data_IF_020512436047
#
_entry.id   IF_020512436047
#
_cell.length_a   1.000
_cell.length_b   1.000
_cell.length_c   1.000
_cell.angle_alpha   90.00
_cell.angle_beta   90.00
_cell.angle_gamma   90.00
#
_symmetry.space_group_name_H-M   'P 1'
#
loop_
_entity.id
_entity.type
_entity.pdbx_description
1 polymer ?
#
# COMPACT_ATOMS: atom_id res chain seq x y z
N UNK A 1 6.32 -39.11 -4.63
CA UNK A 1 5.40 -37.88 -4.74
C UNK A 1 6.52 -37.08 -5.15
N UNK A 2 5.75 -36.28 -6.23
CA UNK A 2 6.77 -34.86 -6.41
C UNK A 2 7.08 -34.02 -5.99
N UNK A 3 8.63 -33.43 -5.79
CA UNK A 3 8.77 -32.44 -4.91
C UNK A 3 7.97 -31.13 -5.24
N UNK A 4 7.02 -30.64 -4.85
CA UNK A 4 6.51 -29.41 -5.05
C UNK A 4 7.69 -28.43 -5.19
N UNK A 5 7.81 -28.33 -5.95
CA UNK A 5 8.95 -26.82 -6.42
C UNK A 5 8.41 -25.62 -5.80
N UNK A 6 9.35 -25.26 -4.80
CA UNK A 6 8.67 -24.01 -4.01
C UNK A 6 7.90 -22.68 -5.40
N UNK A 7 6.61 -22.62 -4.70
CA UNK A 7 6.19 -21.74 -5.89
C UNK A 7 6.31 -20.36 -4.71
N UNK A 8 6.84 -19.30 -4.99
CA UNK A 8 7.13 -17.82 -4.03
C UNK A 8 5.34 -17.32 -3.84
N UNK A 9 5.02 -17.24 -4.86
CA UNK A 9 3.78 -16.71 -5.02
C UNK A 9 1.96 -17.88 -3.96
N UNK A 10 2.69 -18.75 -4.56
CA UNK A 10 1.56 -19.65 -3.35
C UNK A 10 1.95 -19.69 -2.04
N UNK A 11 3.20 -20.01 -2.09
CA UNK A 11 4.07 -19.77 -0.32
C UNK A 11 3.25 -18.54 0.33
N UNK A 12 3.73 -17.40 0.21
CA UNK A 12 3.09 -16.22 0.08
C UNK A 12 1.40 -16.26 0.52
N UNK A 13 0.66 -16.21 -0.47
CA UNK A 13 -0.75 -16.32 -0.18
C UNK A 13 -1.21 -17.87 0.39
N UNK A 14 -0.68 -18.75 0.71
CA UNK A 14 -0.87 -19.71 1.46
C UNK A 14 -0.77 -19.23 3.11
N UNK A 15 0.68 -18.62 3.14
CA UNK A 15 0.96 -18.19 4.29
C UNK A 15 0.13 -17.12 4.67
N UNK A 16 -0.42 -15.98 3.91
CA UNK A 16 -1.31 -15.09 4.40
C UNK A 16 -2.78 -15.42 4.50
N UNK A 17 -2.94 -16.81 3.68
CA UNK A 17 -4.48 -17.13 4.06
C UNK A 17 -4.42 -18.38 5.59
N UNK A 18 -3.78 -18.66 5.81
CA UNK A 18 -3.91 -18.97 7.04
C UNK A 18 -3.56 -18.76 8.25
N UNK A 19 -2.64 -17.64 8.10
CA UNK A 19 -2.62 -17.07 9.37
C UNK A 19 -3.52 -15.85 9.52
N UNK A 20 -4.62 -16.05 8.52
CA UNK A 20 -5.74 -14.80 8.16
C UNK A 20 -4.99 -13.63 7.86
N UNK A 21 -3.76 -13.27 7.78
CA UNK A 21 -3.25 -11.77 7.53
C UNK A 21 -4.25 -11.36 6.90
N UNK A 22 -4.49 -9.66 7.04
CA UNK A 22 -4.88 -8.78 6.11
C UNK A 22 -4.13 -8.36 5.37
N UNK A 23 -4.72 -8.24 3.93
CA UNK A 23 -3.97 -7.69 2.89
C UNK A 23 -4.26 -6.50 1.85
N UNK A 24 -3.42 -5.71 1.21
CA UNK A 24 -4.20 -5.16 0.33
C UNK A 24 -3.42 -5.39 -1.07
N UNK A 25 -4.44 -5.54 -1.76
CA UNK A 25 -4.64 -5.97 -3.13
C UNK A 25 -4.85 -4.46 -4.38
N UNK A 26 -4.14 -4.23 -4.62
CA UNK A 26 -4.09 -3.12 -5.71
C UNK A 26 -4.54 -3.31 -6.97
N UNK A 27 -5.28 -3.07 -7.77
CA UNK A 27 -6.16 -3.30 -8.83
C UNK A 27 -5.02 -2.56 -10.41
N UNK A 28 -4.97 -2.82 -11.59
CA UNK A 28 -4.27 -2.32 -12.75
C UNK A 28 -5.06 -1.08 -12.58
N UNK A 29 -6.28 -0.83 -12.40
CA UNK A 29 -7.34 0.20 -12.67
C UNK A 29 -7.35 1.33 -10.93
N UNK A 30 -5.61 1.16 -10.72
CA UNK A 30 -5.72 1.84 -9.17
C UNK A 30 -6.85 1.61 -8.20
N UNK A 31 -7.85 0.93 -8.37
CA UNK A 31 -8.69 0.19 -7.10
C UNK A 31 -7.76 -0.35 -6.14
N UNK A 32 -7.80 0.32 -4.61
CA UNK A 32 -7.53 -0.69 -3.79
C UNK A 32 -8.83 -1.41 -2.51
N UNK A 33 -8.25 -2.62 -2.55
CA UNK A 33 -9.29 -3.82 -1.63
C UNK A 33 -8.11 -3.99 -0.64
N UNK A 34 -9.16 -4.34 0.51
CA UNK A 34 -8.74 -4.75 1.71
C UNK A 34 -9.41 -5.84 2.76
N UNK A 35 -8.48 -6.77 3.01
CA UNK A 35 -9.37 -8.04 3.27
C UNK A 35 -8.38 -9.06 3.81
N UNK A 36 -8.83 -10.62 4.25
CA UNK A 36 -7.70 -11.23 4.05
C UNK A 36 -7.98 -12.72 2.73
N UNK A 37 -7.30 -13.17 2.52
CA UNK A 37 -7.48 -14.25 1.45
C UNK A 37 -8.06 -15.48 2.20
N UNK A 38 -9.45 -15.84 1.46
CA UNK A 38 -9.69 -16.72 1.93
C UNK A 38 -9.34 -18.25 1.23
N UNK A 39 -9.25 -18.59 -0.41
CA UNK A 39 -8.87 -19.11 -1.06
C UNK A 39 -8.42 -18.60 -2.26
N UNK A 40 -7.71 -19.15 -3.58
CA UNK A 40 -6.83 -18.75 -3.79
C UNK A 40 -6.61 -19.89 -4.98
N UNK A 41 -6.51 -19.86 -6.52
CA UNK A 41 -6.33 -21.25 -7.33
C UNK A 41 -5.33 -20.19 -8.59
N UNK A 42 -4.92 -20.98 -9.57
CA UNK A 42 -3.97 -20.39 -11.13
C UNK A 42 -4.06 -18.93 -11.08
N UNK A 43 -5.91 -18.76 -11.07
CA UNK A 43 -6.37 -17.55 -12.12
C UNK A 43 -7.02 -16.43 -11.08
N UNK A 44 -7.66 -17.13 -9.43
CA UNK A 44 -8.68 -16.42 -8.90
C UNK A 44 -8.14 -16.44 -7.72
N UNK A 45 -8.10 -15.04 -6.46
CA UNK A 45 -8.42 -14.75 -5.43
C UNK A 45 -9.44 -14.46 -4.74
N UNK A 46 -10.27 -15.33 -3.95
CA UNK A 46 -10.94 -15.30 -2.92
C UNK A 46 -10.72 -14.18 -1.98
N UNK A 47 -11.36 -13.07 -1.96
CA UNK A 47 -10.47 -12.28 -0.58
C UNK A 47 -12.19 -11.90 -0.02
N UNK A 48 -11.77 -11.55 1.41
CA UNK A 48 -13.11 -11.87 2.69
C UNK A 48 -12.45 -10.64 2.57
N UNK A 49 -13.71 -9.62 2.54
CA UNK A 49 -13.61 -8.41 3.31
C UNK A 49 -14.89 -8.22 4.13
N UNK A 50 -15.24 -6.96 4.68
CA UNK A 50 -16.48 -6.73 5.62
C UNK A 50 -17.54 -6.75 5.40
N UNK A 51 -17.57 -6.39 3.85
CA UNK A 51 -18.91 -6.61 2.91
C UNK A 51 -19.40 -7.56 1.94
N UNK A 52 -18.46 -8.49 2.95
CA UNK A 52 -18.69 -10.47 2.17
C UNK A 52 -17.38 -10.59 1.27
N UNK A 53 -17.72 -12.10 0.86
CA UNK A 53 -16.35 -12.81 -0.06
C UNK A 53 -16.23 -12.35 -1.51
N UNK A 54 -15.58 -11.62 -2.28
CA UNK A 54 -15.35 -10.98 -3.42
C UNK A 54 -14.50 -11.91 -4.43
N UNK A 55 -14.50 -11.92 -5.75
CA UNK A 55 -13.28 -13.00 -6.44
C UNK A 55 -12.63 -11.97 -7.31
N UNK A 56 -11.71 -12.05 -7.22
CA UNK A 56 -10.98 -11.21 -8.23
C UNK A 56 -9.87 -11.75 -9.17
N UNK A 57 -9.58 -11.75 -10.38
CA UNK A 57 -8.80 -12.14 -11.22
C UNK A 57 -7.61 -11.68 -11.47
N UNK A 58 -6.78 -12.09 -10.96
CA UNK A 58 -4.99 -12.17 -11.29
C UNK A 58 -4.69 -11.34 -12.29
N UNK A 59 -5.44 -11.20 -13.57
CA UNK A 59 -4.88 -10.24 -14.58
C UNK A 59 -5.37 -9.10 -13.89
N UNK A 60 -6.28 -8.98 -13.41
CA UNK A 60 -6.74 -7.30 -13.15
C UNK A 60 -5.90 -6.65 -11.44
N UNK A 61 -4.77 -7.66 -11.34
CA UNK A 61 -3.92 -7.58 -9.69
C UNK A 61 -2.93 -6.50 -10.53
N UNK A 62 -2.30 -6.17 -9.79
CA UNK A 62 -1.28 -5.13 -9.72
C UNK A 62 -0.54 -5.31 -8.39
N UNK A 63 -0.66 -5.50 -7.48
CA UNK A 63 0.40 -5.50 -6.34
C UNK A 63 -0.65 -6.36 -4.94
N UNK A 64 0.38 -7.45 -4.31
CA UNK A 64 -0.36 -7.81 -3.13
C UNK A 64 0.56 -7.48 -2.04
N UNK A 65 0.15 -6.94 -1.22
CA UNK A 65 0.66 -6.84 0.51
C UNK A 65 0.30 -6.69 1.51
N UNK A 66 1.18 -7.07 2.62
CA UNK A 66 0.01 -7.20 4.03
C UNK A 66 -0.18 -6.06 4.20
N UNK A 67 -1.24 -6.00 4.56
CA UNK A 67 -1.60 -4.48 5.88
C UNK A 67 -1.13 -5.08 7.13
N UNK A 68 0.45 -3.89 7.07
CA UNK A 68 1.20 -4.01 8.18
C UNK A 68 0.64 -3.50 9.55
N UNK A 69 -0.62 -2.51 9.06
CA UNK A 69 -1.30 -1.49 9.78
C UNK A 69 -0.29 0.30 10.10
N UNK A 70 0.81 0.13 9.38
CA UNK A 70 1.43 1.37 9.45
C UNK A 70 1.28 2.39 8.41
N UNK A 71 0.09 3.05 8.44
CA UNK A 71 0.11 4.28 8.26
C UNK A 71 1.05 5.25 8.27
N UNK A 72 1.97 5.51 7.25
CA UNK A 72 3.03 6.01 7.43
C UNK A 72 2.64 7.52 8.03
N UNK A 73 2.96 8.04 8.87
CA UNK A 73 2.33 8.92 9.86
C UNK A 73 3.20 10.23 9.19
N UNK A 74 2.04 11.35 9.27
CA UNK A 74 2.77 12.52 8.50
C UNK A 74 4.01 12.71 8.54
N UNK A 75 4.81 12.75 7.84
CA UNK A 75 6.45 13.55 8.32
C UNK A 75 6.09 14.51 8.49
N UNK A 76 7.09 14.45 9.64
CA UNK A 76 7.09 15.94 10.81
C UNK A 76 8.00 16.25 9.97
N UNK A 77 8.24 18.30 9.87
CA UNK A 77 9.27 18.97 8.70
C UNK A 77 10.06 18.00 9.99
N UNK A 78 11.02 18.41 9.38
CA UNK A 78 13.11 18.02 9.63
C UNK A 78 12.99 19.00 10.36
N UNK A 79 13.49 19.39 11.61
CA UNK A 79 13.86 20.92 12.15
C UNK A 79 15.23 21.34 11.30
N UNK A 80 15.02 22.48 10.81
CA UNK A 80 15.75 23.15 9.88
C UNK A 80 17.31 23.48 11.20
N UNK A 81 17.95 22.66 10.87
CA UNK A 81 19.40 22.89 11.56
C UNK A 81 19.84 24.18 11.47
N UNK A 82 19.88 25.42 12.42
CA UNK A 82 19.95 26.73 12.79
C UNK A 82 20.32 27.27 13.82
N UNK A 83 21.61 26.69 14.75
CA UNK A 83 22.20 27.66 15.52
C UNK A 83 23.96 27.20 15.93
N UNK A 84 24.35 28.35 15.49
CA UNK A 84 25.86 28.43 15.48
C UNK A 84 26.27 29.05 16.90
N UNK A 85 26.54 28.05 17.98
CA UNK A 85 26.64 29.24 19.27
C UNK A 85 28.00 28.25 19.71
N UNK A 86 29.12 29.05 19.76
CA UNK A 86 30.37 29.39 20.96
C UNK A 86 31.21 28.27 20.80
N UNK A 87 32.72 28.42 20.19
CA UNK A 87 33.45 28.08 20.33
C UNK A 87 34.14 27.21 22.20
N UNK A 88 34.15 26.00 22.42
CA UNK A 88 34.90 25.31 23.60
C UNK A 88 36.04 25.35 23.09
N UNK A 89 36.99 25.33 24.30
CA UNK A 89 38.14 25.32 24.16
C UNK A 89 39.19 23.23 23.53
N UNK A 90 40.53 23.73 22.63
CA UNK A 90 40.58 22.75 21.72
C UNK A 90 41.50 21.62 23.03
N UNK A 91 40.62 20.16 23.14
CA UNK A 91 40.97 19.11 23.86
C UNK A 91 42.39 18.84 23.07
N UNK A 92 43.29 18.31 23.08
CA UNK A 92 44.98 17.77 23.05
C UNK A 92 44.71 17.28 21.72
N UNK A 93 45.18 16.96 20.34
CA UNK A 93 45.12 16.51 19.50
C UNK A 93 46.57 15.58 19.62
N UNK A 94 46.13 14.15 19.36
CA UNK A 94 47.64 13.10 18.97
C UNK A 94 47.86 13.75 17.60
N UNK A 95 48.84 13.06 17.52
CA UNK A 95 49.92 12.78 15.86
C UNK A 95 49.33 11.67 15.61
N UNK A 96 48.68 11.57 14.51
CA UNK A 96 47.97 10.21 13.64
C UNK A 96 48.78 10.01 12.99
N UNK A 97 49.36 8.26 13.62
CA UNK A 97 50.49 8.21 12.18
C UNK A 97 50.00 8.27 10.72
N UNK A 98 50.73 8.09 9.60
CA UNK A 98 49.91 8.04 8.68
C UNK A 98 50.20 6.33 8.18
N UNK A 99 48.96 5.98 7.83
CA UNK A 99 48.97 4.82 7.28
C UNK A 99 48.72 4.52 6.12
N UNK A 100 50.06 4.73 5.38
CA UNK A 100 50.01 4.86 4.05
C UNK A 100 49.17 3.57 3.21
N UNK A 101 48.35 3.33 2.45
CA UNK A 101 47.70 2.34 1.80
C UNK A 101 48.13 3.07 -0.07
N UNK A 102 48.84 3.04 -0.91
CA UNK A 102 48.78 3.16 -1.88
C UNK A 102 47.69 2.56 -2.93
N UNK A 103 46.51 3.29 -3.27
CA UNK A 103 45.71 2.88 -3.72
C UNK A 103 45.44 2.31 -5.19
N UNK A 104 45.52 1.58 -5.75
CA UNK A 104 45.48 0.76 -7.20
C UNK A 104 44.54 1.28 -8.04
N UNK A 105 45.15 1.31 -8.84
CA UNK A 105 44.99 2.14 -10.01
C UNK A 105 44.13 1.54 -10.96
N UNK A 106 42.84 1.38 -10.79
CA UNK A 106 41.24 1.37 -11.68
C UNK A 106 41.53 1.52 -13.07
N UNK A 107 41.55 0.37 -13.78
CA UNK A 107 41.71 0.54 -15.23
C UNK A 107 40.69 1.21 -15.73
N UNK A 108 40.70 2.26 -17.06
CA UNK A 108 39.42 2.57 -17.83
C UNK A 108 38.75 1.59 -18.09
N UNK A 109 37.44 1.39 -17.94
CA UNK A 109 36.70 0.00 -18.67
C UNK A 109 36.04 0.76 -20.19
N UNK A 110 36.42 -0.39 -21.16
CA UNK A 110 36.17 0.29 -22.43
C UNK A 110 34.86 0.55 -22.51
N UNK A 111 34.57 1.63 -23.04
CA UNK A 111 32.73 1.56 -24.08
C UNK A 111 32.51 0.78 -24.94
N UNK A 112 31.65 0.05 -24.53
CA UNK A 112 30.62 -0.55 -25.89
C UNK A 112 29.92 -0.05 -26.97
N UNK A 113 30.37 0.28 -27.70
CA UNK A 113 29.32 1.61 -28.79
C UNK A 113 27.68 1.03 -28.38
N UNK A 114 27.65 2.23 -28.80
CA UNK A 114 25.82 2.40 -29.73
C UNK A 114 25.77 0.86 -30.14
N UNK A 115 24.22 0.83 -30.30
CA UNK A 115 23.28 0.06 -31.21
C UNK A 115 22.03 0.39 -30.78
N UNK A 116 21.46 1.17 -30.80
CA UNK A 116 19.70 1.30 -31.37
C UNK A 116 19.67 1.07 -32.94
N UNK A 117 18.62 -0.04 -33.73
CA UNK A 117 17.06 1.35 -34.12
C UNK A 117 16.02 -0.06 -33.93
N UNK A 118 15.06 0.65 -33.54
CA UNK A 118 13.31 0.28 -34.51
C UNK A 118 12.41 -0.97 -33.78
N UNK A 119 11.59 -0.32 -33.35
CA UNK A 119 9.98 -0.30 -33.53
C UNK A 119 9.30 -1.98 -33.73
N UNK A 120 8.58 -2.05 -32.76
CA UNK A 120 8.15 -3.39 -32.79
C UNK A 120 6.40 -2.46 -32.05
N UNK A 121 5.73 -2.51 -33.18
CA UNK A 121 3.95 -2.26 -33.18
C UNK A 121 3.34 -2.60 -32.39
N UNK A 122 2.61 -1.62 -31.80
CA UNK A 122 1.49 -1.54 -31.36
C UNK A 122 0.71 -2.41 -30.68
N UNK A 123 0.47 -2.99 -29.80
CA UNK A 123 -0.92 -4.06 -29.53
C UNK A 123 -1.86 -3.46 -28.64
N UNK A 124 -2.98 -2.76 -29.23
CA UNK A 124 -4.18 -2.19 -28.71
C UNK A 124 -4.82 -3.55 -27.94
N UNK A 125 -4.78 -3.57 -27.23
CA UNK A 125 -5.57 -4.31 -26.06
C UNK A 125 -6.79 -3.55 -25.43
N UNK A 126 -8.04 -3.81 -26.34
CA UNK A 126 -9.34 -3.24 -26.07
C UNK A 126 -9.53 -2.73 -24.53
N UNK A 127 -9.29 -1.08 -24.19
CA UNK A 127 -10.17 -1.11 -22.97
C UNK A 127 -11.02 -1.24 -22.48
N UNK A 128 -11.73 -2.16 -22.35
CA UNK A 128 -13.46 -2.75 -21.54
C UNK A 128 -13.00 -2.70 -20.24
N UNK A 129 -13.97 -1.67 -19.86
CA UNK A 129 -14.05 -2.13 -17.91
C UNK A 129 -14.81 -3.80 -17.60
N UNK A 130 -14.20 -4.23 -16.62
CA UNK A 130 -14.73 -5.17 -15.94
C UNK A 130 -15.63 -5.11 -14.69
N UNK A 131 -16.67 -4.71 -15.02
CA UNK A 131 -17.93 -4.65 -14.12
C UNK A 131 -18.32 -5.71 -13.82
N UNK A 132 -18.36 -5.80 -11.95
CA UNK A 132 -18.76 -6.74 -11.22
C UNK A 132 -20.10 -6.14 -10.55
N UNK A 133 -21.07 -6.06 -11.31
CA UNK A 133 -22.60 -6.07 -10.88
C UNK A 133 -23.03 -7.19 -9.86
N UNK A 134 -22.68 -6.86 -8.08
CA UNK A 134 -23.88 -8.14 -7.35
C UNK A 134 -25.35 -7.32 -7.45
N UNK A 135 -26.14 -7.78 -7.95
CA UNK A 135 -27.63 -7.77 -7.97
C UNK A 135 -28.13 -7.77 -6.20
N UNK A 136 -28.46 -6.69 -5.45
CA UNK A 136 -28.80 -6.55 -4.99
C UNK A 136 -30.39 -6.83 -4.32
N UNK A 137 -31.19 -8.09 -3.72
CA UNK A 137 -32.19 -8.57 -3.44
C UNK A 137 -32.68 -7.52 -2.70
N UNK A 138 -33.60 -6.18 -3.74
CA UNK A 138 -34.38 -5.38 -2.63
C UNK A 138 -35.79 -5.94 -1.96
N UNK A 139 -35.43 -6.11 -0.56
CA UNK A 139 -36.24 -6.24 0.64
C UNK A 139 -36.97 -5.15 0.95
N UNK A 140 -38.45 -5.21 1.05
CA UNK A 140 -39.33 -3.83 1.03
C UNK A 140 -40.29 -3.78 0.32
N UNK A 141 -41.42 -3.64 -0.08
CA UNK A 141 -42.50 -3.31 0.88
C UNK A 141 -44.06 -4.52 1.66
N UNK A 142 -44.22 -4.02 2.79
CA UNK A 142 -45.66 -3.29 2.75
C UNK A 142 -45.99 -2.96 4.91
N UNK A 143 -46.10 -1.82 5.18
CA UNK A 143 -47.17 -1.59 6.13
C UNK A 143 -46.09 -1.36 7.39
N UNK A 144 -46.23 -0.74 8.15
CA UNK A 144 -47.32 0.54 8.12
C UNK A 144 -46.86 1.50 9.97
N UNK A 145 -47.52 2.61 10.39
CA UNK A 145 -47.93 2.91 11.68
C UNK A 145 -46.54 4.10 11.89
N UNK A 146 -47.05 5.41 12.39
CA UNK A 146 -46.14 6.42 12.10
C UNK A 146 -45.87 6.75 13.94
N UNK A 147 -44.75 7.28 13.96
CA UNK A 147 -45.03 8.54 15.59
C UNK A 147 -44.00 9.55 15.24
N UNK A 148 -45.03 10.92 15.22
CA UNK A 148 -44.49 11.85 16.15
C UNK A 148 -43.51 12.76 16.30
N UNK A 149 -43.87 14.13 16.87
CA UNK A 149 -43.07 14.55 17.60
C UNK A 149 -41.54 15.42 17.15
N UNK A 150 -42.18 16.96 16.56
CA UNK A 150 -41.24 17.97 16.31
C UNK A 150 -40.87 18.21 17.42
N UNK A 151 -39.49 18.98 17.84
CA UNK A 151 -39.23 20.18 18.41
C UNK A 151 -37.80 19.69 19.03
N UNK A 152 -36.62 20.16 19.07
CA UNK A 152 -35.60 20.52 19.47
C UNK A 152 -35.24 21.91 19.82
N UNK A 153 -35.25 22.81 20.37
CA UNK A 153 -35.15 24.28 20.21
C UNK A 153 -34.12 24.37 20.93
N UNK A 154 -32.92 25.13 21.13
CA UNK A 154 -31.89 25.32 21.25
C UNK A 154 -31.71 26.61 20.90
N UNK A 155 -31.62 27.68 22.56
CA UNK A 155 -31.61 29.04 22.13
C UNK A 155 -30.58 29.25 23.43
N UNK A 156 -29.84 29.91 23.43
CA UNK A 156 -28.71 30.30 25.06
C UNK A 156 -29.61 31.60 25.17
N UNK A 157 -29.03 32.10 25.95
CA UNK A 157 -28.77 33.30 26.54
C UNK A 157 -29.03 34.10 27.74
N UNK A 158 -28.34 34.51 28.80
CA UNK A 158 -28.57 35.69 29.47
C UNK A 158 -29.36 35.47 31.02
N UNK A 159 -28.84 35.59 32.36
CA UNK A 159 -28.59 37.13 32.75
C UNK A 159 -29.36 37.57 34.41
N UNK A 160 -28.21 37.59 35.07
CA UNK A 160 -28.85 38.66 36.04
C UNK A 160 -30.56 38.79 36.82
N UNK A 161 -29.79 38.58 38.48
CA UNK A 161 -31.11 39.92 39.65
C UNK A 161 -32.35 38.90 39.48
N UNK A 162 -32.74 38.97 41.13
CA UNK A 162 -32.30 39.52 42.60
C UNK A 162 -32.93 38.68 43.27
#
# INVERSE_FOLDING_TARGET
MPSAESHPQNDFMNAARKERKRVEIYLVNGIRLTGCIESFDQYLVMLRTPVGLQGIYKRAISTIQLDTGTRPGPRTPRPSHGEHTTRGPHGSREPREPRGEPREHREPRESYGSHSPAERSERSTSDTPVVVTRRRRLFGTSGGDGNNGNGNGNSGNGGATE
#
